data_IF_139393438337
#
_entry.id   IF_139393438337
#
_cell.length_a   1.000
_cell.length_b   1.000
_cell.length_c   1.000
_cell.angle_alpha   90.00
_cell.angle_beta   90.00
_cell.angle_gamma   90.00
#
_symmetry.space_group_name_H-M   'P 1'
#
loop_
_entity.id
_entity.type
_entity.pdbx_description
1 polymer ?
#
# COMPACT_ATOMS: atom_id res chain seq x y z
N UNK A 1 39.87 33.14 8.27
CA UNK A 1 38.97 33.03 8.55
C UNK A 1 38.20 32.60 6.92
N UNK A 2 37.20 32.01 7.13
CA UNK A 2 36.26 31.50 5.51
C UNK A 2 35.28 31.26 6.02
N UNK A 3 33.94 32.02 5.23
CA UNK A 3 32.77 32.53 6.11
C UNK A 3 31.57 30.98 5.88
N UNK A 4 30.79 31.45 6.94
CA UNK A 4 29.76 30.09 7.44
C UNK A 4 28.85 30.24 5.55
N UNK A 5 28.83 29.60 4.98
CA UNK A 5 27.57 29.19 4.39
C UNK A 5 26.59 29.50 4.87
N UNK A 6 25.21 30.08 5.12
CA UNK A 6 24.09 30.25 6.07
C UNK A 6 23.06 29.21 4.58
N UNK A 7 23.03 28.09 5.04
CA UNK A 7 21.78 27.26 3.54
C UNK A 7 20.63 27.83 4.30
N UNK A 8 20.03 28.90 2.89
CA UNK A 8 18.92 29.35 2.68
C UNK A 8 17.97 27.97 2.95
N UNK A 9 16.68 27.99 3.71
CA UNK A 9 16.20 26.94 4.27
C UNK A 9 14.38 27.29 3.17
N UNK A 10 14.56 27.74 1.84
CA UNK A 10 13.54 27.85 1.43
C UNK A 10 13.25 27.62 0.04
N UNK A 11 12.78 26.59 -0.40
CA UNK A 11 12.00 25.89 -1.29
C UNK A 11 13.22 24.90 -1.93
N UNK A 12 12.81 23.54 -0.98
CA UNK A 12 12.66 22.35 -1.92
C UNK A 12 11.30 21.60 -1.36
N UNK A 13 10.26 21.32 -2.28
CA UNK A 13 9.15 20.58 -2.16
C UNK A 13 9.30 19.20 -2.06
N UNK A 14 9.12 18.93 -0.69
CA UNK A 14 9.35 17.22 -0.17
C UNK A 14 8.98 16.72 -1.49
N UNK A 15 9.92 15.68 -1.52
CA UNK A 15 9.74 14.77 -2.56
C UNK A 15 9.79 13.32 -1.84
N UNK A 16 8.24 12.79 -2.54
CA UNK A 16 8.16 11.63 -1.69
C UNK A 16 9.38 10.76 -1.76
N UNK A 17 9.78 10.05 -0.55
CA UNK A 17 10.85 9.30 -0.26
C UNK A 17 10.53 7.64 -1.02
N UNK A 18 10.59 7.83 -2.61
CA UNK A 18 10.23 6.44 -2.81
C UNK A 18 11.23 5.92 -3.91
N UNK A 19 11.75 4.92 -3.98
CA UNK A 19 12.74 4.16 -4.69
C UNK A 19 11.99 4.27 -6.06
N UNK A 20 12.71 5.17 -7.34
CA UNK A 20 12.11 4.49 -8.53
C UNK A 20 12.07 3.22 -8.88
N UNK A 21 11.21 2.47 -10.12
CA UNK A 21 11.26 1.37 -10.66
C UNK A 21 12.31 1.32 -11.49
N UNK A 22 13.18 -0.27 -11.70
CA UNK A 22 13.66 -0.24 -12.63
C UNK A 22 13.17 -0.38 -13.97
N UNK A 23 13.96 -0.12 -14.93
CA UNK A 23 13.30 -0.07 -16.58
C UNK A 23 12.97 -1.19 -16.48
N UNK A 24 13.52 -2.53 -16.34
CA UNK A 24 13.22 -3.53 -16.61
C UNK A 24 11.83 -4.38 -16.10
N UNK A 25 11.51 -3.59 -14.77
CA UNK A 25 10.15 -3.40 -14.01
C UNK A 25 8.93 -3.42 -15.36
N UNK A 26 9.42 -2.53 -15.92
CA UNK A 26 8.31 -1.74 -16.90
C UNK A 26 7.67 -2.76 -17.92
N UNK A 27 6.65 -2.85 -18.38
CA UNK A 27 5.76 -3.42 -19.39
C UNK A 27 5.90 -2.41 -21.04
N UNK A 28 7.01 -3.04 -21.92
CA UNK A 28 7.54 -1.90 -22.72
C UNK A 28 5.85 -2.07 -23.41
N UNK A 29 4.48 -1.95 -23.31
CA UNK A 29 3.72 -2.02 -24.26
C UNK A 29 2.98 -0.72 -23.20
N UNK A 30 2.33 -1.46 -21.96
CA UNK A 30 1.67 -0.30 -21.22
C UNK A 30 2.27 0.62 -20.20
N UNK A 31 3.80 0.84 -20.65
CA UNK A 31 4.55 1.52 -19.37
C UNK A 31 4.15 1.74 -18.55
N UNK A 32 4.13 0.75 -17.48
CA UNK A 32 3.48 0.40 -16.34
C UNK A 32 4.59 -0.51 -15.43
N UNK A 33 4.51 -0.79 -14.36
CA UNK A 33 4.90 -1.72 -13.86
C UNK A 33 4.50 -2.90 -13.57
N UNK A 34 4.97 -4.50 -14.40
CA UNK A 34 4.55 -4.89 -14.62
C UNK A 34 3.98 -5.91 -13.03
N UNK A 35 2.41 -6.39 -13.23
CA UNK A 35 2.37 -7.10 -12.09
C UNK A 35 2.46 -9.02 -12.31
N UNK A 36 2.41 -9.38 -13.20
CA UNK A 36 2.00 -10.44 -13.69
C UNK A 36 3.23 -10.64 -14.66
N UNK A 37 4.55 -10.54 -14.79
CA UNK A 37 5.37 -10.21 -15.88
C UNK A 37 5.29 -11.80 -16.82
N UNK A 38 5.61 -11.91 -17.83
CA UNK A 38 5.14 -13.11 -18.81
C UNK A 38 6.00 -13.05 -20.02
N UNK A 39 7.27 -13.96 -20.12
CA UNK A 39 8.03 -14.06 -21.17
C UNK A 39 7.42 -14.71 -22.15
N UNK A 40 7.08 -13.89 -23.31
CA UNK A 40 7.30 -14.31 -24.80
C UNK A 40 8.47 -15.10 -25.23
N UNK A 41 8.36 -16.76 -25.36
CA UNK A 41 9.42 -17.71 -25.30
C UNK A 41 10.01 -17.59 -27.03
N UNK A 42 9.76 -17.24 -27.87
CA UNK A 42 10.50 -17.02 -29.58
C UNK A 42 11.16 -15.90 -29.16
N UNK A 43 10.81 -14.86 -28.63
CA UNK A 43 11.20 -13.29 -28.77
C UNK A 43 11.96 -12.99 -27.49
N UNK A 44 12.13 -14.00 -26.46
CA UNK A 44 12.31 -13.54 -25.09
C UNK A 44 11.79 -12.19 -24.19
N UNK A 45 11.30 -11.33 -25.03
CA UNK A 45 10.86 -10.45 -24.35
C UNK A 45 9.58 -10.36 -23.18
N UNK A 46 9.58 -9.52 -22.25
CA UNK A 46 8.40 -9.78 -20.83
C UNK A 46 7.50 -8.77 -21.12
N UNK A 47 6.65 -9.12 -20.84
CA UNK A 47 5.71 -8.45 -20.87
C UNK A 47 4.64 -8.62 -19.47
N UNK A 48 3.29 -7.33 -19.24
CA UNK A 48 2.42 -7.55 -18.35
C UNK A 48 1.42 -8.78 -19.15
N UNK A 49 1.28 -9.36 -18.24
CA UNK A 49 0.15 -10.57 -18.99
C UNK A 49 -0.85 -10.42 -19.67
N UNK A 50 -1.69 -9.29 -19.19
CA UNK A 50 -2.95 -8.72 -19.65
C UNK A 50 -2.87 -8.27 -20.92
N UNK A 51 -1.73 -7.28 -20.94
CA UNK A 51 -1.43 -6.60 -22.09
C UNK A 51 -0.99 -7.52 -23.33
N UNK A 52 0.05 -8.52 -23.03
CA UNK A 52 0.23 -9.38 -24.69
C UNK A 52 -0.66 -10.32 -24.96
N UNK A 53 -1.49 -10.93 -23.79
CA UNK A 53 -2.97 -11.57 -24.34
C UNK A 53 -3.78 -11.00 -24.60
N UNK A 54 -4.00 -9.65 -24.55
CA UNK A 54 -5.03 -8.61 -25.34
C UNK A 54 -4.24 -8.53 -26.84
N UNK A 55 -2.98 -8.28 -27.11
CA UNK A 55 -2.53 -8.38 -28.40
C UNK A 55 -2.57 -9.19 -28.98
N UNK A 56 -2.39 -10.17 -28.68
CA UNK A 56 -2.36 -12.18 -29.26
C UNK A 56 -3.75 -11.91 -29.79
N UNK A 57 -4.97 -11.68 -28.93
CA UNK A 57 -6.25 -11.89 -29.20
C UNK A 57 -6.89 -10.75 -30.56
N UNK A 58 -6.18 -9.68 -30.08
CA UNK A 58 -6.32 -8.51 -31.10
C UNK A 58 -5.56 -8.84 -32.85
N UNK A 59 -4.40 -9.57 -32.51
CA UNK A 59 -3.82 -10.25 -33.74
C UNK A 59 -4.87 -11.20 -34.41
N UNK A 60 -5.14 -12.40 -33.48
CA UNK A 60 -6.28 -13.27 -34.29
C UNK A 60 -7.74 -12.71 -34.80
N UNK A 61 -8.19 -11.98 -34.45
CA UNK A 61 -9.57 -11.10 -34.15
C UNK A 61 -9.21 -10.59 -36.00
N UNK A 62 -8.27 -9.60 -35.97
CA UNK A 62 -7.69 -8.66 -37.61
C UNK A 62 -7.28 -10.12 -38.17
N UNK A 63 -7.39 -11.53 -38.32
CA UNK A 63 -6.80 -12.65 -39.14
C UNK A 63 -5.36 -12.41 -39.24
N UNK A 64 -4.07 -12.19 -38.51
CA UNK A 64 -2.72 -11.86 -38.65
C UNK A 64 -2.54 -12.88 -37.37
N UNK A 65 -1.10 -13.13 -37.66
CA UNK A 65 -0.63 -13.98 -36.95
C UNK A 65 0.15 -13.15 -35.55
N UNK A 66 0.06 -14.14 -34.94
CA UNK A 66 0.53 -13.50 -33.41
C UNK A 66 2.01 -12.71 -33.80
N UNK A 67 2.34 -10.94 -33.11
CA UNK A 67 3.63 -10.36 -33.77
C UNK A 67 3.92 -10.12 -32.10
N UNK A 68 5.48 -10.50 -31.90
CA UNK A 68 6.10 -9.07 -30.91
C UNK A 68 6.07 -8.12 -31.03
N UNK A 69 5.38 -6.97 -29.65
CA UNK A 69 5.07 -6.29 -30.35
C UNK A 69 6.06 -5.10 -30.29
N UNK A 70 7.40 -5.51 -29.63
CA UNK A 70 8.81 -4.77 -29.52
C UNK A 70 9.33 -5.25 -30.81
N UNK A 71 9.90 -6.01 -31.34
CA UNK A 71 10.67 -6.49 -32.14
C UNK A 71 9.69 -6.55 -33.58
N UNK A 72 8.74 -7.10 -33.44
CA UNK A 72 7.96 -6.67 -34.68
C UNK A 72 8.01 -8.46 -35.83
N UNK A 73 8.59 -9.04 -34.55
CA UNK A 73 9.25 -10.94 -35.15
C UNK A 73 7.43 -11.54 -34.98
N UNK A 74 7.12 -12.26 -36.22
CA UNK A 74 6.19 -13.24 -36.35
C UNK A 74 6.31 -14.47 -35.50
N UNK A 75 5.58 -14.91 -35.01
CA UNK A 75 5.36 -15.70 -33.48
C UNK A 75 4.98 -17.24 -33.99
N UNK A 76 5.44 -17.86 -34.03
CA UNK A 76 5.36 -19.47 -34.64
C UNK A 76 3.95 -19.87 -34.00
N UNK A 77 4.34 -19.95 -32.02
CA UNK A 77 3.53 -19.95 -31.43
C UNK A 77 3.33 -18.77 -30.14
N UNK A 78 2.10 -18.61 -29.72
CA UNK A 78 1.90 -17.41 -28.88
C UNK A 78 2.61 -18.14 -27.17
N UNK A 79 3.36 -19.24 -26.81
CA UNK A 79 3.33 -19.51 -26.06
C UNK A 79 3.69 -18.41 -25.07
N UNK A 80 3.30 -18.13 -23.70
CA UNK A 80 3.80 -17.50 -22.50
C UNK A 80 3.95 -18.20 -21.32
N UNK A 81 5.36 -17.74 -20.45
CA UNK A 81 5.54 -18.09 -19.73
C UNK A 81 5.74 -17.34 -18.53
N UNK A 82 5.30 -17.81 -17.00
CA UNK A 82 5.49 -16.88 -15.94
C UNK A 82 6.76 -16.42 -16.08
N UNK A 83 7.97 -15.16 -15.50
CA UNK A 83 8.95 -14.70 -15.54
C UNK A 83 8.70 -14.32 -13.99
N UNK A 84 9.08 -15.48 -13.27
CA UNK A 84 8.72 -15.93 -11.76
C UNK A 84 10.09 -14.96 -11.13
N UNK A 85 11.27 -15.20 -11.71
CA UNK A 85 12.52 -14.19 -11.28
C UNK A 85 11.95 -12.54 -11.09
N UNK A 86 11.69 -12.27 -12.11
CA UNK A 86 11.28 -10.68 -12.43
C UNK A 86 10.30 -10.19 -11.34
N UNK A 87 8.95 -11.45 -11.19
CA UNK A 87 8.13 -11.29 -10.23
C UNK A 87 8.23 -10.85 -8.90
N UNK A 88 9.44 -11.60 -8.49
CA UNK A 88 10.12 -12.31 -6.98
C UNK A 88 10.80 -10.29 -6.61
N UNK A 89 11.51 -10.08 -7.74
CA UNK A 89 12.12 -9.32 -7.55
C UNK A 89 11.44 -7.55 -7.52
N UNK A 90 10.32 -7.39 -8.92
CA UNK A 90 9.56 -6.72 -8.61
C UNK A 90 9.21 -6.62 -7.13
N UNK A 91 8.06 -7.78 -6.72
CA UNK A 91 7.83 -7.92 -5.56
C UNK A 91 8.62 -7.03 -4.22
N UNK A 92 9.96 -7.87 -4.34
CA UNK A 92 11.06 -7.05 -3.39
C UNK A 92 11.28 -5.61 -3.37
N UNK A 93 11.17 -4.91 -4.56
CA UNK A 93 11.47 -3.50 -4.67
C UNK A 93 9.60 -2.97 -4.50
N UNK A 94 8.53 -3.22 -4.46
CA UNK A 94 7.47 -2.63 -3.60
C UNK A 94 7.49 -2.86 -2.08
N UNK A 95 7.90 -4.35 -1.56
CA UNK A 95 8.39 -4.34 -0.57
C UNK A 95 9.00 -3.36 0.52
N UNK A 96 10.27 -3.08 -0.30
CA UNK A 96 11.31 -1.70 0.32
C UNK A 96 10.96 -0.34 0.21
N UNK A 97 9.80 -0.35 -0.66
CA UNK A 97 9.53 1.28 -0.92
C UNK A 97 8.47 1.13 0.24
N UNK A 98 7.43 -0.20 0.14
CA UNK A 98 6.41 -0.18 1.86
C UNK A 98 7.02 0.22 2.90
N UNK A 99 8.94 -0.17 3.14
CA UNK A 99 9.25 -0.04 4.31
C UNK A 99 9.84 1.49 4.34
N UNK A 100 10.38 1.59 3.17
CA UNK A 100 11.02 3.65 3.06
C UNK A 100 9.56 4.58 3.94
N UNK A 101 8.25 4.13 3.19
CA UNK A 101 7.47 4.96 3.63
C UNK A 101 6.83 4.88 4.91
N UNK A 102 6.78 3.35 5.10
CA UNK A 102 6.67 3.19 6.83
C UNK A 102 7.73 3.97 7.88
N UNK A 103 8.51 3.58 7.34
CA UNK A 103 9.69 4.50 8.25
C UNK A 103 9.67 5.61 8.22
N UNK A 104 9.43 6.61 7.56
CA UNK A 104 9.24 7.63 7.32
C UNK A 104 7.90 8.09 8.31
N UNK A 105 7.08 7.35 7.70
CA UNK A 105 5.99 7.73 8.87
C UNK A 105 6.37 7.54 10.21
N UNK A 106 6.96 6.37 10.65
CA UNK A 106 7.36 6.40 11.98
C UNK A 106 8.07 7.28 12.58
N UNK A 107 8.77 7.97 11.98
CA UNK A 107 10.16 9.06 11.81
C UNK A 107 9.10 10.28 12.17
N UNK A 108 8.09 10.65 11.15
CA UNK A 108 6.80 11.68 11.62
C UNK A 108 6.53 11.58 12.59
N UNK A 109 5.64 10.50 12.96
CA UNK A 109 5.45 10.77 14.60
C UNK A 109 5.85 10.79 15.52
N UNK A 110 7.50 10.41 15.70
CA UNK A 110 8.24 10.95 16.63
C UNK A 110 8.64 12.04 17.15
N UNK A 111 8.30 12.92 16.48
CA UNK A 111 8.80 14.42 16.25
C UNK A 111 7.65 14.82 18.01
N UNK A 112 8.41 15.85 18.20
CA UNK A 112 8.03 16.25 20.08
C UNK A 112 6.78 17.14 19.26
N UNK A 113 6.37 17.66 17.98
CA UNK A 113 5.53 19.04 17.67
C UNK A 113 4.73 18.17 16.54
N UNK A 114 3.93 17.21 16.64
CA UNK A 114 3.00 16.93 15.50
C UNK A 114 2.47 17.92 14.72
N UNK A 115 2.77 18.34 13.28
CA UNK A 115 1.65 19.54 12.92
C UNK A 115 0.78 18.47 12.40
N UNK A 116 -0.44 18.88 12.35
CA UNK A 116 -1.66 18.39 11.47
C UNK A 116 -1.68 17.97 9.84
N UNK A 117 -0.70 18.39 9.32
CA UNK A 117 -0.67 17.73 7.87
C UNK A 117 0.57 16.92 7.95
N UNK A 118 1.53 16.73 8.57
CA UNK A 118 2.28 15.75 8.83
C UNK A 118 1.32 14.67 9.26
N UNK A 119 0.64 14.35 10.53
CA UNK A 119 -0.16 13.52 10.55
C UNK A 119 -1.81 13.17 9.75
N UNK A 120 -1.89 14.21 8.48
CA UNK A 120 -2.80 13.72 7.38
C UNK A 120 -1.68 12.69 6.43
N UNK A 121 -0.63 13.48 5.88
CA UNK A 121 0.56 12.60 5.07
C UNK A 121 0.39 11.23 5.46
N UNK A 122 1.05 10.98 7.00
CA UNK A 122 0.45 9.92 7.38
C UNK A 122 -0.07 8.68 7.23
N UNK A 123 -1.60 9.04 7.69
CA UNK A 123 -2.55 8.47 7.70
C UNK A 123 -3.56 8.07 6.12
N UNK A 124 -3.00 8.48 4.70
CA UNK A 124 -3.02 8.80 3.66
C UNK A 124 -2.18 7.49 3.32
N UNK A 125 -0.71 7.61 3.85
CA UNK A 125 -0.11 6.91 3.14
C UNK A 125 -0.24 5.71 3.83
N UNK A 126 -0.40 5.27 4.90
CA UNK A 126 -1.20 4.10 5.43
C UNK A 126 -2.35 3.25 5.05
N UNK A 127 -3.34 4.04 4.61
CA UNK A 127 -4.55 3.51 3.84
C UNK A 127 -4.11 3.24 2.60
N UNK A 128 -3.20 4.06 1.81
CA UNK A 128 -2.46 3.30 0.13
C UNK A 128 -2.17 2.49 0.51
N UNK A 129 -0.98 2.45 1.74
CA UNK A 129 0.01 0.50 1.50
C UNK A 129 -1.10 -0.35 1.77
N UNK A 130 -2.22 0.23 2.85
CA UNK A 130 -3.12 -0.94 2.79
C UNK A 130 -3.98 -1.61 1.93
N UNK A 131 -4.22 -0.97 1.08
CA UNK A 131 -5.32 -0.93 -0.42
C UNK A 131 -4.63 -1.50 -1.26
N UNK A 132 -3.28 -0.70 -1.69
CA UNK A 132 -2.45 -1.25 -2.80
C UNK A 132 -1.79 -2.45 -2.51
N UNK A 133 -1.24 -2.46 -1.64
CA UNK A 133 -0.58 -4.39 -1.01
C UNK A 133 -1.06 -4.66 0.03
N UNK A 134 -2.28 -5.26 0.00
CA UNK A 134 -2.63 -6.33 1.18
C UNK A 134 -1.39 -6.87 2.09
N UNK A 135 -0.31 -7.70 1.32
CA UNK A 135 0.68 -8.44 2.36
C UNK A 135 1.51 -7.97 2.89
N UNK A 136 1.54 -6.34 2.87
CA UNK A 136 2.34 -5.39 3.90
C UNK A 136 1.23 -5.20 4.53
N UNK A 137 0.11 -5.17 4.64
CA UNK A 137 -0.84 -4.42 6.43
C UNK A 137 0.19 -4.84 7.62
N UNK A 138 0.85 -6.13 7.38
CA UNK A 138 1.08 -6.56 8.92
C UNK A 138 2.64 -4.91 8.87
N UNK A 139 2.77 -4.83 8.37
CA UNK A 139 4.17 -4.08 8.45
C UNK A 139 3.69 -2.43 9.35
N UNK A 140 2.50 -2.09 8.22
CA UNK A 140 1.89 -0.86 9.00
C UNK A 140 1.21 -0.93 9.99
N UNK A 141 0.89 -2.44 10.85
CA UNK A 141 0.21 -2.82 11.64
C UNK A 141 0.89 -2.90 13.19
N UNK A 142 2.62 -3.54 12.61
CA UNK A 142 3.57 -3.30 13.80
C UNK A 142 3.71 -1.86 13.62
N UNK A 143 4.36 -0.59 12.88
CA UNK A 143 4.27 0.70 13.19
C UNK A 143 2.72 1.37 13.96
N UNK A 144 1.59 0.75 14.09
CA UNK A 144 0.68 1.28 14.32
C UNK A 144 0.97 2.12 15.52
N UNK A 145 1.65 1.10 16.77
CA UNK A 145 1.78 1.34 18.09
C UNK A 145 2.53 2.66 18.16
N UNK A 146 3.00 3.17 16.88
CA UNK A 146 3.34 4.56 17.24
C UNK A 146 2.19 5.43 16.92
N UNK A 147 1.52 5.43 16.17
CA UNK A 147 0.24 5.92 15.40
C UNK A 147 -0.71 6.36 16.79
N UNK A 148 -0.63 5.09 17.59
CA UNK A 148 -1.98 5.19 18.57
C UNK A 148 -1.28 6.04 19.95
N UNK A 149 0.34 5.98 20.18
CA UNK A 149 0.58 7.15 21.07
C UNK A 149 0.59 8.80 20.73
N UNK A 150 0.18 8.78 19.42
CA UNK A 150 0.13 10.40 19.22
C UNK A 150 -1.22 10.89 19.47
N UNK A 151 -1.96 9.75 19.37
CA UNK A 151 -3.64 10.74 18.90
C UNK A 151 -4.74 11.39 20.16
N UNK A 152 -3.50 11.26 21.53
CA UNK A 152 -4.18 11.52 22.46
C UNK A 152 -4.48 12.93 22.96
N UNK A 153 -3.84 14.27 22.17
CA UNK A 153 -3.94 15.44 22.65
C UNK A 153 -4.06 16.56 21.91
N UNK A 154 -4.22 16.07 20.83
CA UNK A 154 -4.47 17.31 19.57
C UNK A 154 -5.32 16.54 18.73
N UNK A 155 -6.69 17.39 18.10
CA UNK A 155 -7.08 16.62 16.89
C UNK A 155 -8.67 16.64 16.97
N UNK A 156 -9.35 17.74 15.64
CA UNK A 156 -10.91 17.56 15.91
C UNK A 156 -11.13 16.52 14.98
N UNK A 157 -12.74 16.59 14.53
CA UNK A 157 -13.44 15.61 13.85
C UNK A 157 -13.52 15.08 12.42
N UNK A 158 -12.19 15.85 12.18
CA UNK A 158 -12.04 15.72 10.51
C UNK A 158 -11.42 14.08 10.65
N UNK A 159 -10.28 14.72 11.18
CA UNK A 159 -9.00 13.70 11.54
C UNK A 159 -9.19 12.33 12.19
N UNK A 160 -10.54 12.60 12.90
CA UNK A 160 -11.14 11.18 13.41
C UNK A 160 -11.11 9.94 12.57
N UNK A 161 -11.87 10.51 11.61
CA UNK A 161 -12.49 9.76 10.20
C UNK A 161 -11.57 9.52 9.66
N UNK A 162 -10.58 10.07 9.25
CA UNK A 162 -9.03 9.70 8.21
C UNK A 162 -8.44 8.48 9.29
N UNK A 163 -8.18 8.53 10.88
CA UNK A 163 -7.84 7.82 11.64
C UNK A 163 -8.41 6.58 11.35
N UNK A 164 -10.12 6.45 11.61
CA UNK A 164 -10.76 4.95 11.79
C UNK A 164 -10.42 4.89 10.36
N UNK A 165 -10.61 5.10 9.02
CA UNK A 165 -10.77 4.80 8.08
C UNK A 165 -9.03 4.15 7.66
N UNK A 166 -8.09 4.70 7.99
CA UNK A 166 -6.57 4.30 8.07
C UNK A 166 -6.39 3.08 8.88
N UNK A 167 -6.79 2.96 9.69
CA UNK A 167 -6.98 1.55 11.03
C UNK A 167 -8.18 0.37 10.32
N UNK A 168 -8.85 1.10 9.92
CA UNK A 168 -9.73 -0.04 9.13
C UNK A 168 -9.30 -0.88 8.31
N UNK A 169 -8.76 -0.10 7.37
CA UNK A 169 -8.23 -0.12 6.17
C UNK A 169 -6.48 -2.04 6.52
N UNK A 170 -5.99 -1.41 7.47
CA UNK A 170 -4.95 -2.02 7.88
C UNK A 170 -5.46 -3.76 8.15
N UNK A 171 -7.48 -3.63 8.72
CA UNK A 171 -7.83 -5.23 9.34
C UNK A 171 -8.53 -5.77 8.71
N UNK A 172 -8.20 -5.24 7.13
CA UNK A 172 -9.39 -5.97 6.50
C UNK A 172 -9.09 -7.47 6.01
N UNK A 173 -7.89 -8.37 6.30
CA UNK A 173 -7.31 -9.06 6.72
C UNK A 173 -8.56 -10.10 6.04
N UNK A 174 -8.22 -11.01 4.52
CA UNK A 174 -9.22 -11.92 4.30
C UNK A 174 -7.89 -13.26 4.64
N UNK A 175 -8.68 -13.75 5.59
CA UNK A 175 -8.07 -14.93 6.77
C UNK A 175 -6.30 -15.38 6.68
N UNK A 176 -6.04 -14.45 7.48
CA UNK A 176 -4.36 -14.41 7.49
C UNK A 176 -4.13 -15.95 8.39
N UNK A 177 -3.94 -17.03 7.67
CA UNK A 177 -3.09 -18.37 7.74
C UNK A 177 -1.85 -18.11 8.65
N UNK A 178 -1.49 -17.39 9.81
CA UNK A 178 -0.59 -17.34 10.84
C UNK A 178 -1.10 -17.44 12.42
N UNK A 179 -0.53 -18.33 12.52
CA UNK A 179 -0.90 -19.27 14.19
C UNK A 179 -1.30 -18.66 15.13
N UNK A 180 -2.23 -19.50 16.24
CA UNK A 180 -2.51 -19.39 17.33
C UNK A 180 -1.40 -18.61 18.21
N UNK A 181 -0.23 -18.12 18.07
CA UNK A 181 0.29 -16.88 18.65
C UNK A 181 -0.34 -15.63 18.41
N UNK A 182 -0.59 -15.54 17.35
CA UNK A 182 -0.68 -13.37 17.25
C UNK A 182 -2.21 -13.40 18.23
N UNK A 183 -3.26 -14.72 18.23
CA UNK A 183 -4.66 -14.18 18.57
C UNK A 183 -4.98 -13.71 20.03
N UNK A 184 -3.71 -13.84 21.10
CA UNK A 184 -3.93 -13.14 21.80
C UNK A 184 -3.20 -11.17 21.52
N UNK A 185 -2.39 -11.13 20.52
CA UNK A 185 -2.44 -9.76 20.25
C UNK A 185 -3.70 -9.19 19.84
N UNK A 186 -4.16 -9.73 18.46
CA UNK A 186 -5.29 -9.23 17.83
C UNK A 186 -6.62 -9.24 19.27
N UNK A 187 -6.85 -10.14 19.76
CA UNK A 187 -8.00 -9.87 20.67
C UNK A 187 -7.56 -8.65 21.64
N UNK A 188 -6.49 -8.51 21.86
CA UNK A 188 -5.87 -6.81 22.60
C UNK A 188 -6.32 -5.63 21.90
N UNK A 189 -5.86 -5.40 20.38
CA UNK A 189 -5.95 -5.10 19.75
C UNK A 189 -7.20 -4.78 19.26
N UNK A 190 -8.12 -5.68 19.08
CA UNK A 190 -9.38 -5.13 19.34
C UNK A 190 -10.42 -5.06 20.29
N UNK A 191 -10.18 -5.56 21.56
CA UNK A 191 -10.64 -4.39 22.99
C UNK A 191 -10.17 -3.58 22.86
N UNK A 192 -8.70 -2.69 22.03
CA UNK A 192 -8.22 -1.49 22.09
C UNK A 192 -8.93 -0.73 21.26
N UNK A 193 -9.57 -1.28 19.76
CA UNK A 193 -10.31 -0.57 19.03
C UNK A 193 -11.40 -0.50 18.86
N UNK A 194 -11.99 -1.28 20.31
CA UNK A 194 -13.49 -1.04 20.53
C UNK A 194 -13.21 -0.36 21.79
N UNK A 195 -11.93 0.29 22.67
CA UNK A 195 -12.06 1.08 23.87
C UNK A 195 -11.88 2.52 22.91
N UNK A 196 -11.31 2.48 22.03
CA UNK A 196 -11.25 3.64 21.18
C UNK A 196 -12.66 3.92 20.88
N UNK A 197 -13.31 3.38 19.97
CA UNK A 197 -14.66 3.40 19.72
C UNK A 197 -15.43 3.38 20.62
N UNK A 198 -15.38 3.13 22.18
CA UNK A 198 -16.14 3.69 23.27
C UNK A 198 -16.10 4.62 23.67
N UNK A 199 -14.34 5.36 23.91
CA UNK A 199 -14.27 6.65 24.07
C UNK A 199 -14.41 7.56 23.17
N UNK A 200 -14.76 7.47 22.17
CA UNK A 200 -15.10 8.45 21.01
C UNK A 200 -16.56 8.64 21.29
N UNK A 201 -17.32 7.64 21.32
CA UNK A 201 -18.98 7.44 21.92
C UNK A 201 -19.23 8.44 23.24
N UNK A 202 -17.77 8.48 24.32
CA UNK A 202 -18.12 9.80 25.12
C UNK A 202 -18.10 10.79 25.23
N UNK A 203 -17.89 11.19 23.49
CA UNK A 203 -17.17 12.64 23.56
C UNK A 203 -18.74 13.21 23.44
N UNK A 204 -19.22 13.52 24.93
CA UNK A 204 -20.62 14.43 25.18
C UNK A 204 -21.39 15.54 23.38
N UNK A 205 -20.22 15.95 23.03
CA UNK A 205 -20.67 16.51 21.57
C UNK A 205 -21.02 16.14 20.57
N UNK A 206 -20.61 14.63 20.42
CA UNK A 206 -21.20 14.16 18.72
C UNK A 206 -21.33 12.55 19.26
N UNK A 207 -22.91 12.12 19.51
CA UNK A 207 -23.49 10.61 19.40
C UNK A 207 -23.43 10.89 17.40
N UNK A 208 -22.60 9.84 17.09
CA UNK A 208 -23.23 9.60 15.77
C UNK A 208 -23.62 7.43 16.17
N UNK A 209 -24.67 7.91 16.72
CA UNK A 209 -24.87 6.08 17.14
C UNK A 209 -25.03 5.40 16.24
N UNK A 210 -24.63 5.51 14.67
CA UNK A 210 -24.69 4.42 13.98
C UNK A 210 -23.30 3.74 13.54
N UNK A 211 -22.61 4.61 13.88
CA UNK A 211 -21.19 3.67 13.07
C UNK A 211 -20.75 2.51 13.93
N UNK A 212 -20.34 2.96 15.29
CA UNK A 212 -20.34 1.84 16.52
C UNK A 212 -21.27 0.81 16.29
N UNK A 213 -22.53 0.63 16.19
CA UNK A 213 -22.86 -0.29 16.20
C UNK A 213 -22.78 -0.90 14.71
N UNK A 214 -22.67 -0.72 13.92
CA UNK A 214 -22.81 -1.48 12.18
C UNK A 214 -21.40 -2.02 12.69
N UNK A 215 -20.24 -1.44 13.36
CA UNK A 215 -18.88 -2.62 13.24
C UNK A 215 -18.58 -3.14 14.81
N UNK A 216 -19.90 -3.25 15.82
CA UNK A 216 -19.77 -4.50 16.86
C UNK A 216 -20.87 -5.49 15.93
N UNK A 217 -21.79 -5.18 15.19
CA UNK A 217 -22.26 -6.28 14.52
C UNK A 217 -21.45 -7.20 13.43
N UNK A 218 -20.50 -6.31 12.71
CA UNK A 218 -19.20 -7.09 12.16
C UNK A 218 -18.15 -7.92 12.55
N UNK A 219 -18.48 -6.97 13.74
CA UNK A 219 -17.25 -8.47 14.52
C UNK A 219 -17.60 -9.19 15.46
N UNK A 220 -19.36 -9.57 15.87
CA UNK A 220 -19.74 -10.40 16.31
C UNK A 220 -20.35 -11.83 15.58
N UNK A 221 -20.38 -11.27 14.17
CA UNK A 221 -20.35 -12.52 13.13
C UNK A 221 -20.00 -13.99 12.76
N UNK A 222 -19.13 -14.09 13.63
CA UNK A 222 -18.41 -14.69 13.99
C UNK A 222 -18.53 -15.85 14.56
N UNK A 223 -19.66 -16.72 14.80
CA UNK A 223 -20.38 -18.57 15.46
C UNK A 223 -20.63 -19.40 14.16
#
# INVERSE_FOLDING_TARGET
MPVAAKLNWEHEVEEDVHISPYRNFMCPMTKEVMKEPVVVLESSQTYERKAIEYWFERCSENGRYPTCPVTGQVLKTPELKPNIGLAAAIEEWINRNVDVQVNTAVECLREQTLRVDCIEKVLDCIYRISEEHPSNRYKVRNAGDVLLRCSFKIIGTILRTKIITALLSMTKDEESKIGNSVLLGAQRKREYAVKLLLEFSCDKANCVEKGGLVLLSSMAGNQ
#
